data_IF_479873243310
#
_entry.id   IF_479873243310
#
_cell.length_a   1.000
_cell.length_b   1.000
_cell.length_c   1.000
_cell.angle_alpha   90.00
_cell.angle_beta   90.00
_cell.angle_gamma   90.00
#
_symmetry.space_group_name_H-M   'P 1'
#
loop_
_entity.id
_entity.type
_entity.pdbx_description
1 polymer ?
#
# COMPACT_ATOMS: atom_id res chain seq x y z
N UNK A 1 22.53 3.97 1.47
CA UNK A 1 22.25 4.39 0.36
C UNK A 1 21.18 5.96 0.56
N UNK A 2 21.66 6.31 1.10
CA UNK A 2 20.68 7.80 1.79
C UNK A 2 21.43 8.93 1.49
N UNK A 3 20.52 9.90 0.83
CA UNK A 3 21.55 11.11 -0.33
C UNK A 3 21.55 11.17 -1.71
N UNK A 4 20.30 11.48 -2.34
CA UNK A 4 20.59 12.45 -3.93
C UNK A 4 19.24 13.28 -3.53
N UNK A 5 19.52 14.48 -2.87
CA UNK A 5 18.83 15.32 -2.81
C UNK A 5 18.47 15.96 -3.75
N UNK A 6 17.51 16.53 -3.67
CA UNK A 6 16.63 17.52 -4.58
C UNK A 6 17.48 18.68 -5.17
N UNK A 7 18.32 18.75 -5.87
CA UNK A 7 18.81 19.84 -7.21
C UNK A 7 19.74 18.99 -7.87
N UNK A 8 19.30 18.92 -9.28
CA UNK A 8 20.20 18.57 -10.53
C UNK A 8 21.66 19.16 -10.34
N UNK A 9 22.55 18.55 -9.38
CA UNK A 9 24.17 18.88 -9.19
C UNK A 9 24.91 17.62 -9.99
N UNK A 10 25.81 17.69 -11.11
CA UNK A 10 26.50 16.65 -11.65
C UNK A 10 27.24 16.19 -10.85
N UNK A 11 27.59 14.91 -10.25
CA UNK A 11 28.96 13.33 -9.46
C UNK A 11 30.12 14.51 -9.33
N UNK A 12 30.28 15.10 -10.43
CA UNK A 12 31.76 15.81 -10.29
C UNK A 12 32.23 17.09 -9.59
N UNK A 13 30.76 17.60 -8.90
CA UNK A 13 31.08 18.54 -8.21
C UNK A 13 31.18 18.74 -6.59
N UNK A 14 30.27 17.72 -6.59
CA UNK A 14 30.19 17.19 -5.26
C UNK A 14 31.22 16.59 -4.26
N UNK A 15 32.25 15.93 -5.33
CA UNK A 15 33.56 14.95 -4.95
C UNK A 15 34.80 15.95 -4.20
N UNK A 16 34.75 17.21 -4.83
CA UNK A 16 35.25 18.16 -4.40
C UNK A 16 35.34 18.94 -3.10
N UNK A 17 34.61 18.02 -2.26
CA UNK A 17 33.99 18.86 -1.01
C UNK A 17 34.10 17.79 0.29
N UNK A 18 34.50 16.42 -0.13
CA UNK A 18 34.16 15.55 0.88
C UNK A 18 35.54 14.84 1.90
N UNK A 19 35.98 14.88 2.87
CA UNK A 19 36.88 14.05 3.11
C UNK A 19 36.89 12.60 3.08
N UNK A 20 37.74 11.90 3.01
CA UNK A 20 37.53 10.49 2.67
C UNK A 20 37.97 9.64 3.71
N UNK A 21 36.92 9.43 4.64
CA UNK A 21 37.20 8.24 5.77
C UNK A 21 35.91 7.62 6.04
N UNK A 22 35.28 5.77 5.69
CA UNK A 22 35.05 5.05 6.48
C UNK A 22 34.69 3.98 6.00
N UNK A 23 34.85 2.97 6.52
CA UNK A 23 34.58 1.26 6.55
C UNK A 23 33.78 0.32 6.21
N UNK A 24 32.52 1.46 5.37
CA UNK A 24 31.33 0.81 4.94
C UNK A 24 31.32 0.13 3.62
N UNK A 25 32.52 0.60 2.82
CA UNK A 25 32.13 -0.43 1.51
C UNK A 25 32.45 -2.16 1.78
N UNK A 26 33.57 -2.39 2.65
CA UNK A 26 34.05 -3.72 2.93
C UNK A 26 33.44 -4.57 3.07
N UNK A 27 31.65 -4.18 4.14
CA UNK A 27 31.03 -5.43 4.43
C UNK A 27 29.57 -5.85 2.85
N UNK A 28 29.76 -4.96 1.76
CA UNK A 28 28.74 -5.30 0.52
C UNK A 28 29.67 -6.07 -0.25
N UNK A 29 30.58 -6.39 -0.23
CA UNK A 29 31.55 -7.45 -1.29
C UNK A 29 31.45 -9.17 -0.79
N UNK A 30 31.19 -9.20 0.65
CA UNK A 30 30.95 -10.55 0.85
C UNK A 30 29.89 -11.33 0.54
N UNK A 31 28.30 -10.43 0.70
CA UNK A 31 26.97 -10.98 0.60
C UNK A 31 26.72 -11.53 -0.81
N UNK A 32 27.54 -11.40 -2.25
CA UNK A 32 27.89 -11.68 -3.14
C UNK A 32 27.64 -12.97 -4.11
N UNK A 33 28.90 -13.43 -2.98
CA UNK A 33 29.66 -15.12 -3.58
C UNK A 33 28.85 -16.31 -2.71
N UNK A 34 27.76 -16.23 -2.20
CA UNK A 34 27.25 -17.23 -1.83
C UNK A 34 25.47 -18.04 -2.38
N UNK A 35 25.01 -17.90 -3.70
CA UNK A 35 24.20 -18.62 -4.72
C UNK A 35 24.62 -19.31 -5.23
N UNK A 36 24.65 -20.71 -4.62
CA UNK A 36 24.27 -22.23 -5.06
C UNK A 36 23.52 -22.99 -4.75
N UNK A 37 22.38 -23.32 -4.57
CA UNK A 37 21.11 -23.51 -3.84
C UNK A 37 19.78 -23.11 -5.28
N UNK A 38 19.22 -24.11 -5.72
CA UNK A 38 18.26 -24.04 -6.44
C UNK A 38 16.81 -23.34 -6.07
N UNK A 39 16.08 -22.76 -6.98
CA UNK A 39 15.51 -21.98 -6.07
C UNK A 39 13.82 -22.52 -5.85
N UNK A 40 13.46 -23.47 -5.69
CA UNK A 40 12.32 -24.21 -5.33
C UNK A 40 12.30 -24.99 -4.37
N UNK A 41 12.27 -24.48 -3.10
CA UNK A 41 11.70 -25.44 -2.06
C UNK A 41 10.31 -26.31 -2.39
N UNK A 42 10.14 -27.44 -2.84
CA UNK A 42 8.96 -27.96 -2.37
C UNK A 42 8.17 -28.02 -1.51
N UNK A 43 6.95 -27.73 -1.16
CA UNK A 43 6.40 -27.38 -0.23
C UNK A 43 6.10 -28.97 0.65
N UNK A 44 7.11 -29.18 1.47
CA UNK A 44 7.16 -30.58 2.63
C UNK A 44 5.95 -29.44 3.33
N UNK A 45 4.74 -29.77 3.63
CA UNK A 45 4.21 -29.79 4.63
C UNK A 45 3.05 -30.04 4.10
N UNK A 46 2.25 -31.61 3.55
CA UNK A 46 1.09 -31.65 4.24
C UNK A 46 0.79 -32.47 5.10
N UNK A 47 0.43 -31.53 5.97
CA UNK A 47 0.56 -32.13 7.42
C UNK A 47 -0.82 -33.15 7.00
N UNK A 48 -0.48 -34.13 7.18
CA UNK A 48 -1.09 -35.37 7.62
C UNK A 48 -2.01 -35.52 9.06
N UNK A 49 -3.26 -34.87 8.73
CA UNK A 49 -3.97 -35.39 10.01
C UNK A 49 -4.27 -36.68 10.45
N UNK A 50 -3.50 -36.90 12.12
CA UNK A 50 -3.93 -37.73 12.53
C UNK A 50 -5.21 -38.72 12.63
N UNK A 51 -5.45 -39.77 12.07
CA UNK A 51 -6.85 -40.12 11.94
C UNK A 51 -6.60 -41.10 13.04
N UNK A 52 -7.44 -41.31 14.01
CA UNK A 52 -7.55 -42.12 15.57
C UNK A 52 -8.57 -43.36 14.79
N UNK A 53 -9.58 -43.51 14.91
CA UNK A 53 -10.30 -44.20 14.60
C UNK A 53 -11.43 -43.93 13.31
N UNK A 54 -10.38 -44.94 12.06
CA UNK A 54 -11.62 -44.94 10.86
C UNK A 54 -10.84 -43.73 9.96
N UNK A 55 -12.35 -42.64 9.14
CA UNK A 55 -12.15 -41.86 8.77
C UNK A 55 -12.07 -40.55 9.60
N UNK A 56 -12.21 -40.23 11.07
CA UNK A 56 -11.89 -39.41 12.04
C UNK A 56 -10.44 -39.04 12.39
N UNK A 57 -10.55 -38.06 12.52
CA UNK A 57 -8.99 -37.21 13.06
C UNK A 57 -9.47 -37.26 14.39
N UNK A 58 -8.32 -37.20 15.37
CA UNK A 58 -8.21 -36.87 16.57
C UNK A 58 -9.31 -36.14 17.49
N UNK A 59 -9.31 -35.09 16.87
CA UNK A 59 -10.24 -34.17 16.91
C UNK A 59 -11.75 -34.67 17.07
N UNK A 60 -11.79 -35.25 16.01
CA UNK A 60 -13.22 -35.77 15.79
C UNK A 60 -13.75 -36.82 16.62
N UNK A 61 -12.28 -37.34 16.69
CA UNK A 61 -13.01 -38.93 17.89
C UNK A 61 -12.97 -38.31 19.49
N UNK A 62 -12.12 -37.05 19.63
CA UNK A 62 -12.81 -36.83 21.14
C UNK A 62 -14.31 -35.76 21.01
N UNK A 63 -14.35 -35.07 20.25
CA UNK A 63 -15.92 -34.62 20.17
C UNK A 63 -16.75 -35.78 20.42
N UNK A 64 -16.69 -36.59 19.34
CA UNK A 64 -17.53 -38.09 19.19
C UNK A 64 -17.84 -38.20 20.83
N UNK A 65 -16.28 -38.72 21.50
CA UNK A 65 -16.46 -39.22 22.54
C UNK A 65 -16.70 -38.54 23.43
N UNK A 66 -16.88 -37.34 23.91
CA UNK A 66 -17.47 -36.17 24.36
C UNK A 66 -19.04 -36.38 25.07
N UNK A 67 -19.44 -36.09 23.57
CA UNK A 67 -21.23 -36.62 22.77
C UNK A 67 -21.92 -37.54 23.37
N UNK A 68 -20.60 -38.87 23.31
CA UNK A 68 -21.20 -40.17 23.79
C UNK A 68 -20.88 -39.74 25.23
N UNK A 69 -20.36 -39.51 25.85
CA UNK A 69 -20.18 -39.50 27.25
C UNK A 69 -22.02 -39.07 27.71
N UNK A 70 -21.96 -37.67 27.11
CA UNK A 70 -23.35 -36.54 27.45
C UNK A 70 -24.33 -37.43 27.58
N UNK A 71 -24.21 -38.19 26.13
CA UNK A 71 -26.18 -38.75 25.81
C UNK A 71 -25.96 -39.95 27.02
N UNK A 72 -25.00 -40.55 27.01
CA UNK A 72 -25.41 -42.18 27.81
C UNK A 72 -24.88 -41.41 29.59
N UNK A 73 -24.71 -40.17 29.78
CA UNK A 73 -25.07 -39.28 31.51
C UNK A 73 -26.45 -39.01 31.35
N UNK A 74 -27.26 -38.07 30.31
CA UNK A 74 -28.16 -38.09 29.89
C UNK A 74 -29.64 -38.70 29.80
N UNK A 75 -29.27 -39.91 29.81
CA UNK A 75 -29.93 -41.32 29.15
C UNK A 75 -29.97 -42.37 31.08
N UNK A 76 -28.95 -42.13 31.47
CA UNK A 76 -28.34 -43.35 32.64
C UNK A 76 -28.79 -42.67 33.90
N UNK A 77 -28.38 -41.33 33.98
CA UNK A 77 -27.88 -40.50 35.05
C UNK A 77 -28.93 -39.36 35.52
N UNK A 78 -29.53 -39.22 34.38
CA UNK A 78 -30.30 -37.81 34.76
C UNK A 78 -31.45 -38.09 35.54
N UNK A 79 -32.00 -39.27 35.76
CA UNK A 79 -33.26 -39.78 36.15
C UNK A 79 -34.55 -38.86 35.80
N UNK A 80 -34.81 -38.72 34.30
CA UNK A 80 -35.62 -38.02 33.97
C UNK A 80 -36.84 -39.10 33.17
N UNK A 81 -37.76 -38.64 33.00
CA UNK A 81 -38.69 -39.68 32.21
C UNK A 81 -38.44 -39.55 30.79
N UNK A 82 -38.82 -40.81 30.42
CA UNK A 82 -38.50 -40.72 29.05
C UNK A 82 -38.48 -40.02 27.94
N UNK A 83 -39.68 -39.48 28.26
CA UNK A 83 -40.31 -37.86 26.65
C UNK A 83 -39.04 -36.64 27.11
N UNK A 84 -38.73 -36.36 28.41
CA UNK A 84 -38.05 -35.07 28.24
C UNK A 84 -36.73 -35.45 28.05
N UNK A 85 -35.89 -36.31 28.45
CA UNK A 85 -34.49 -36.48 27.96
C UNK A 85 -34.40 -36.67 26.20
N UNK A 86 -35.15 -36.81 25.39
CA UNK A 86 -35.04 -36.96 24.12
C UNK A 86 -34.86 -35.67 23.66
N UNK A 87 -35.22 -34.48 24.01
CA UNK A 87 -34.67 -33.40 23.62
C UNK A 87 -33.16 -33.03 23.38
N UNK A 88 -32.98 -33.21 24.69
CA UNK A 88 -31.62 -32.81 24.76
C UNK A 88 -30.63 -33.57 24.20
N UNK A 89 -31.03 -34.71 24.21
CA UNK A 89 -29.84 -35.80 23.45
C UNK A 89 -29.93 -35.74 22.18
N UNK A 90 -31.25 -35.21 21.13
CA UNK A 90 -31.30 -34.64 19.80
C UNK A 90 -30.46 -33.84 19.69
N UNK A 91 -30.63 -32.80 20.35
CA UNK A 91 -29.54 -31.63 20.42
C UNK A 91 -28.07 -31.64 20.74
N UNK A 92 -27.69 -32.67 21.56
CA UNK A 92 -26.39 -32.90 21.29
C UNK A 92 -25.60 -33.79 20.68
N UNK A 93 -26.49 -34.75 20.42
CA UNK A 93 -26.12 -35.21 18.83
C UNK A 93 -26.28 -34.48 17.26
N UNK A 94 -26.78 -33.40 17.53
CA UNK A 94 -27.13 -32.70 16.10
C UNK A 94 -26.14 -31.78 16.38
N UNK A 95 -25.66 -31.28 17.79
CA UNK A 95 -24.08 -30.07 17.89
C UNK A 95 -23.32 -31.18 17.59
N UNK A 96 -23.32 -32.40 18.08
CA UNK A 96 -21.93 -32.85 17.78
C UNK A 96 -21.46 -33.70 16.61
N UNK A 97 -22.65 -33.81 15.54
CA UNK A 97 -22.56 -33.82 14.25
C UNK A 97 -22.25 -32.65 13.29
N UNK A 98 -22.07 -31.30 13.98
CA UNK A 98 -21.79 -30.08 13.42
C UNK A 98 -20.79 -30.09 13.93
N UNK A 99 -20.47 -30.22 15.07
CA UNK A 99 -18.73 -30.42 15.16
C UNK A 99 -17.79 -31.32 14.10
N UNK A 100 -18.38 -32.22 14.20
CA UNK A 100 -17.88 -33.28 13.30
C UNK A 100 -17.73 -33.41 11.99
N UNK A 101 -18.96 -32.88 11.40
CA UNK A 101 -18.46 -32.84 9.58
C UNK A 101 -18.41 -31.72 9.10
N UNK A 102 -18.93 -30.94 10.42
CA UNK A 102 -18.83 -29.52 9.31
C UNK A 102 -17.52 -28.77 10.33
N UNK A 103 -16.63 -28.93 11.46
CA UNK A 103 -15.42 -28.00 11.97
C UNK A 103 -16.34 -27.11 12.66
N UNK A 104 -17.88 -27.20 13.08
CA UNK A 104 -18.40 -25.60 14.09
C UNK A 104 -17.63 -24.71 14.32
N UNK A 105 -16.06 -25.53 15.41
CA UNK A 105 -15.62 -25.01 16.51
C UNK A 105 -14.55 -23.83 15.54
N UNK A 106 -14.11 -24.26 14.48
CA UNK A 106 -13.34 -23.38 13.37
C UNK A 106 -14.38 -22.09 12.96
N UNK A 107 -15.37 -22.12 13.07
CA UNK A 107 -16.38 -20.95 12.35
C UNK A 107 -17.03 -20.57 12.97
N UNK A 108 -17.13 -21.21 14.46
CA UNK A 108 -17.74 -20.62 15.81
C UNK A 108 -15.97 -19.28 16.34
N UNK A 109 -15.20 -20.21 16.24
CA UNK A 109 -13.61 -19.59 16.70
C UNK A 109 -13.71 -17.91 15.77
N UNK A 110 -13.49 -18.11 14.04
CA UNK A 110 -13.74 -17.36 13.24
C UNK A 110 -14.85 -15.83 13.03
N UNK A 111 -15.75 -16.69 13.82
CA UNK A 111 -17.20 -15.40 13.95
C UNK A 111 -16.59 -14.60 15.26
N UNK A 112 -16.03 -15.30 15.80
CA UNK A 112 -16.08 -14.55 17.13
C UNK A 112 -14.57 -13.63 16.82
N UNK A 113 -13.90 -13.99 16.53
CA UNK A 113 -12.87 -13.19 15.88
C UNK A 113 -12.83 -12.35 14.89
N UNK A 114 -14.33 -12.69 13.86
CA UNK A 114 -14.44 -11.35 13.07
C UNK A 114 -15.38 -10.00 13.96
N UNK A 115 -16.11 -10.54 15.24
CA UNK A 115 -16.60 -9.88 16.23
C UNK A 115 -15.76 -8.88 16.82
N UNK A 116 -14.39 -9.59 17.86
CA UNK A 116 -13.75 -8.75 18.03
C UNK A 116 -12.38 -8.51 17.18
N UNK A 117 -12.46 -8.55 16.22
CA UNK A 117 -11.50 -8.00 15.41
C UNK A 117 -11.95 -6.15 14.92
N UNK A 118 -11.36 -5.66 15.21
CA UNK A 118 -11.19 -4.28 14.53
C UNK A 118 -11.65 -4.41 12.85
N UNK A 119 -13.00 -3.71 12.54
CA UNK A 119 -13.18 -3.68 11.24
C UNK A 119 -12.46 -2.63 10.44
N UNK A 120 -11.55 -3.57 10.03
CA UNK A 120 -10.53 -2.62 9.42
C UNK A 120 -11.31 -1.93 7.61
N UNK A 121 -11.49 -0.52 7.93
CA UNK A 121 -12.48 -0.20 6.69
C UNK A 121 -10.96 -0.10 5.37
N UNK A 122 -9.67 -0.25 5.41
CA UNK A 122 -8.82 0.34 4.72
C UNK A 122 -8.89 -0.86 3.23
N UNK A 123 -8.81 -0.60 2.27
CA UNK A 123 -8.40 -1.25 0.86
C UNK A 123 -7.16 -1.62 0.70
N UNK A 124 -6.14 -1.40 1.69
CA UNK A 124 -4.83 -2.04 1.54
C UNK A 124 -4.92 -3.81 2.19
N UNK A 125 -4.70 -4.03 1.04
CA UNK A 125 -4.51 -5.77 1.56
C UNK A 125 -3.73 -5.84 3.06
N UNK A 126 -4.50 -6.82 3.73
CA UNK A 126 -3.87 -7.39 5.11
C UNK A 126 -2.23 -7.16 5.02
N UNK A 127 -2.03 -8.13 3.60
CA UNK A 127 -0.53 -8.42 3.47
C UNK A 127 0.17 -7.41 3.44
N UNK A 128 -0.47 -6.47 2.48
CA UNK A 128 0.57 -5.17 1.98
C UNK A 128 0.52 -4.24 3.65
N UNK A 129 -0.39 -4.36 4.12
CA UNK A 129 -0.46 -3.54 5.91
C UNK A 129 0.77 -4.04 6.34
N UNK A 130 0.56 -5.57 6.49
CA UNK A 130 1.59 -6.36 7.33
C UNK A 130 2.98 -5.83 7.01
N UNK A 131 3.43 -5.69 5.62
CA UNK A 131 4.79 -5.35 5.02
C UNK A 131 5.50 -4.20 5.09
N UNK A 132 4.43 -2.88 5.29
CA UNK A 132 4.47 -1.78 5.57
C UNK A 132 4.65 -1.26 6.92
N UNK A 133 4.40 -2.34 8.03
CA UNK A 133 3.78 -1.80 9.02
C UNK A 133 3.09 -0.68 9.60
N UNK A 134 2.40 -0.39 8.65
CA UNK A 134 1.10 0.99 9.24
C UNK A 134 -0.16 0.11 10.02
N UNK A 135 0.07 0.77 11.32
CA UNK A 135 -1.22 0.70 12.16
C UNK A 135 -2.77 1.73 11.69
N UNK A 136 -2.08 2.60 11.19
CA UNK A 136 -3.61 3.50 10.82
C UNK A 136 -3.32 4.68 10.21
N UNK A 137 -3.82 5.12 9.08
CA UNK A 137 -3.96 6.70 8.46
C UNK A 137 -5.11 7.58 9.07
N UNK A 138 -5.06 8.67 9.71
CA UNK A 138 -5.66 9.89 10.20
C UNK A 138 -5.39 11.20 10.58
N UNK A 139 -6.06 11.86 11.18
CA UNK A 139 -5.45 13.13 10.98
C UNK A 139 -4.39 13.88 10.15
N UNK A 140 -4.32 13.29 8.93
CA UNK A 140 -3.21 13.65 7.83
C UNK A 140 -1.95 13.58 8.40
N UNK A 141 -1.74 12.12 9.03
CA UNK A 141 -0.67 11.42 9.68
C UNK A 141 -0.55 9.81 9.96
N UNK A 142 0.52 9.49 9.52
CA UNK A 142 0.24 7.96 9.62
C UNK A 142 1.18 7.69 10.47
N UNK A 143 -0.01 6.47 11.03
CA UNK A 143 0.75 5.96 12.81
C UNK A 143 1.47 5.05 12.14
N UNK A 144 2.50 4.28 12.76
CA UNK A 144 3.62 3.18 12.58
C UNK A 144 3.20 1.99 13.45
N UNK A 145 3.31 0.70 13.51
CA UNK A 145 2.75 -0.37 14.64
C UNK A 145 3.36 -0.24 15.63
N UNK A 146 5.00 0.16 15.39
CA UNK A 146 5.84 0.57 16.91
C UNK A 146 5.42 1.79 17.57
N UNK A 147 4.28 2.95 17.11
CA UNK A 147 4.00 3.38 17.51
C UNK A 147 4.74 4.72 17.25
N UNK A 148 5.65 4.49 16.14
CA UNK A 148 5.83 6.17 15.48
C UNK A 148 4.95 6.86 14.92
N UNK A 149 4.99 8.44 14.67
CA UNK A 149 3.73 8.66 13.66
C UNK A 149 4.42 9.90 12.78
N UNK A 150 3.87 9.78 11.70
CA UNK A 150 4.97 10.34 10.31
C UNK A 150 3.95 11.34 9.24
N UNK A 151 4.65 12.44 9.08
CA UNK A 151 3.79 13.13 8.39
C UNK A 151 4.39 13.38 6.84
N UNK A 152 3.82 12.85 5.87
CA UNK A 152 4.19 13.20 4.27
C UNK A 152 4.18 14.31 3.65
N UNK A 153 5.02 15.14 2.77
CA UNK A 153 4.73 16.34 2.33
C UNK A 153 5.64 16.02 1.05
N UNK A 154 4.71 16.87 -0.01
CA UNK A 154 4.97 16.57 -1.88
C UNK A 154 5.78 17.56 -1.95
N UNK A 155 6.89 17.13 -2.68
CA UNK A 155 7.66 18.57 -3.16
C UNK A 155 7.21 18.81 -4.85
N UNK A 156 6.93 19.86 -5.37
CA UNK A 156 7.34 20.04 -6.40
C UNK A 156 8.44 20.38 -7.24
N UNK A 157 8.95 19.96 -8.22
CA UNK A 157 10.60 20.20 -8.30
C UNK A 157 10.63 21.39 -8.98
N UNK A 158 11.63 21.94 -8.75
CA UNK A 158 11.97 23.27 -9.83
C UNK A 158 13.13 23.70 -10.93
N UNK A 159 13.06 23.70 -12.41
CA UNK A 159 13.64 23.34 -12.61
C UNK A 159 15.07 24.74 -12.81
N UNK A 160 15.80 24.15 -11.88
CA UNK A 160 17.12 24.94 -11.86
C UNK A 160 17.96 25.31 -12.72
N UNK A 161 18.41 24.53 -13.82
CA UNK A 161 19.08 24.84 -14.77
C UNK A 161 18.42 26.14 -15.77
N UNK A 162 17.12 26.55 -15.57
CA UNK A 162 16.48 27.29 -16.61
C UNK A 162 16.61 28.62 -15.99
N UNK A 163 16.73 28.73 -14.78
CA UNK A 163 16.91 29.43 -13.43
C UNK A 163 18.25 30.67 -14.34
N UNK A 164 18.07 31.69 -13.83
CA UNK A 164 19.16 32.79 -13.64
C UNK A 164 20.10 33.06 -13.08
N UNK A 165 21.24 33.24 -13.04
CA UNK A 165 21.97 32.82 -12.06
C UNK A 165 21.96 33.60 -10.34
N UNK A 166 21.13 34.98 -10.75
CA UNK A 166 20.47 35.72 -9.35
C UNK A 166 19.56 34.49 -8.92
N UNK A 167 18.98 34.54 -9.76
CA UNK A 167 17.45 32.68 -9.14
C UNK A 167 18.06 31.86 -8.70
N UNK A 168 19.41 31.23 -9.14
CA UNK A 168 19.78 30.09 -8.85
C UNK A 168 20.66 30.08 -7.40
N UNK A 169 21.39 31.44 -7.10
CA UNK A 169 21.60 31.81 -5.91
C UNK A 169 21.19 31.91 -4.56
N UNK A 170 19.93 32.71 -5.01
CA UNK A 170 18.77 32.93 -4.33
C UNK A 170 18.28 31.48 -3.86
N UNK A 171 17.51 30.32 -4.54
CA UNK A 171 17.59 28.72 -4.74
C UNK A 171 18.59 28.53 -3.40
N UNK A 172 19.58 28.80 -3.63
CA UNK A 172 21.11 27.81 -3.04
C UNK A 172 20.88 28.45 -1.86
N UNK A 173 20.91 29.67 -1.65
CA UNK A 173 20.85 30.40 0.10
C UNK A 173 19.22 30.19 0.92
N UNK A 174 18.16 30.07 0.10
CA UNK A 174 17.45 29.31 0.74
C UNK A 174 17.13 27.97 1.18
N UNK A 175 17.97 27.20 0.50
CA UNK A 175 17.76 25.62 0.37
C UNK A 175 19.21 25.43 1.59
N UNK A 176 19.69 26.08 1.38
CA UNK A 176 20.86 26.16 3.18
C UNK A 176 20.38 26.35 4.12
N UNK A 177 19.08 27.47 4.22
CA UNK A 177 18.73 28.30 5.37
C UNK A 177 17.81 26.69 5.83
N UNK A 178 16.91 26.43 5.09
CA UNK A 178 16.34 24.89 4.58
C UNK A 178 17.08 24.34 5.91
N UNK A 179 18.35 23.90 5.46
CA UNK A 179 18.82 22.76 6.02
C UNK A 179 19.34 23.05 7.34
N UNK A 180 20.10 24.10 7.44
CA UNK A 180 20.45 24.94 8.78
C UNK A 180 19.03 24.86 10.29
N UNK A 181 17.95 25.13 9.58
CA UNK A 181 16.57 25.63 10.26
C UNK A 181 16.27 23.71 10.59
N UNK A 182 16.44 23.04 10.23
CA UNK A 182 16.01 21.15 10.57
C UNK A 182 16.65 21.22 11.70
N UNK A 183 15.41 21.36 12.99
CA UNK A 183 15.62 20.45 14.41
C UNK A 183 15.75 18.85 14.69
N UNK A 184 15.21 18.26 13.64
CA UNK A 184 14.86 16.99 13.75
C UNK A 184 14.87 16.13 12.49
N UNK A 185 15.21 15.21 12.13
CA UNK A 185 15.93 13.84 11.20
C UNK A 185 14.08 14.41 10.49
N UNK A 186 14.95 14.67 9.18
CA UNK A 186 13.69 14.14 7.72
C UNK A 186 14.64 12.87 6.98
N UNK A 187 13.07 12.45 6.22
CA UNK A 187 13.47 11.72 5.68
C UNK A 187 13.38 12.14 3.65
N UNK A 188 14.39 12.28 2.77
CA UNK A 188 13.70 12.73 1.52
C UNK A 188 13.79 10.95 0.77
N UNK A 189 12.53 11.28 0.24
CA UNK A 189 12.00 9.82 -0.79
C UNK A 189 11.80 10.51 -2.26
N UNK A 190 12.19 9.84 -3.34
CA UNK A 190 12.10 10.09 -4.66
C UNK A 190 11.15 8.52 -5.21
N UNK A 191 10.27 8.76 -5.61
CA UNK A 191 9.56 7.99 -6.29
C UNK A 191 9.26 7.82 -7.80
N UNK A 192 10.17 6.97 -8.93
CA UNK A 192 9.68 7.10 -10.07
C UNK A 192 8.44 6.62 -10.70
N UNK A 193 7.45 7.11 -11.62
CA UNK A 193 5.79 6.72 -11.69
C UNK A 193 6.12 6.57 -13.66
N UNK A 194 5.95 6.15 -14.26
CA UNK A 194 5.76 6.13 -15.79
C UNK A 194 4.83 7.85 -15.73
N UNK A 195 6.02 8.70 -17.25
CA UNK A 195 5.04 9.92 -17.47
C UNK A 195 3.58 9.73 -17.99
N UNK A 196 3.17 9.86 -17.50
CA UNK A 196 1.40 10.34 -17.98
C UNK A 196 1.01 11.99 -18.33
N UNK A 197 0.84 12.05 -19.36
CA UNK A 197 0.33 13.18 -20.62
C UNK A 197 -1.41 13.17 -20.88
N UNK A 198 -1.57 12.73 -19.96
CA UNK A 198 -2.94 12.58 -20.48
C UNK A 198 -3.93 14.16 -19.96
N UNK A 199 -3.46 14.51 -18.65
CA UNK A 199 -4.31 15.75 -18.38
C UNK A 199 -3.42 16.98 -19.34
N UNK A 200 -2.23 16.95 -19.80
CA UNK A 200 -1.65 18.04 -20.96
C UNK A 200 -2.66 17.96 -22.52
N UNK A 201 -2.49 16.64 -22.78
CA UNK A 201 -2.87 15.90 -24.28
C UNK A 201 -4.98 16.28 -24.03
N UNK A 202 -5.16 15.93 -23.15
CA UNK A 202 -6.63 16.84 -22.73
C UNK A 202 -7.17 17.99 -22.76
N UNK A 203 -5.88 19.01 -22.16
CA UNK A 203 -5.92 20.36 -22.00
C UNK A 203 -5.96 20.81 -23.41
N UNK A 204 -5.08 20.23 -24.06
CA UNK A 204 -4.65 20.65 -25.58
C UNK A 204 -5.98 20.75 -26.20
N UNK A 205 -6.36 19.34 -26.15
CA UNK A 205 -7.52 18.70 -26.98
C UNK A 205 -9.02 19.95 -26.97
N UNK A 206 -9.39 20.34 -25.68
CA UNK A 206 -10.35 21.18 -25.48
C UNK A 206 -9.84 22.49 -25.81
N UNK A 207 -8.72 22.87 -25.83
CA UNK A 207 -8.58 24.03 -26.49
C UNK A 207 -8.83 24.39 -28.27
N UNK A 208 -8.54 22.64 -28.62
CA UNK A 208 -8.46 22.77 -30.20
C UNK A 208 -10.23 22.62 -30.50
N UNK A 209 -10.57 21.90 -29.56
CA UNK A 209 -12.29 22.07 -29.99
C UNK A 209 -12.83 23.05 -29.65
N UNK A 210 -12.67 23.70 -28.94
CA UNK A 210 -12.85 25.32 -28.61
C UNK A 210 -13.47 26.28 -30.12
N UNK A 211 -12.08 25.81 -30.88
CA UNK A 211 -11.47 26.57 -31.92
C UNK A 211 -12.07 26.49 -32.71
N UNK A 212 -13.00 25.21 -33.19
CA UNK A 212 -13.67 24.35 -34.33
C UNK A 212 -12.93 24.03 -35.11
N UNK A 213 -11.55 23.64 -34.64
CA UNK A 213 -10.30 23.57 -35.96
C UNK A 213 -10.32 22.26 -36.11
N UNK A 214 -10.72 21.69 -37.06
CA UNK A 214 -11.44 20.46 -37.41
C UNK A 214 -9.82 20.04 -38.24
N UNK A 215 -8.98 20.27 -38.66
CA UNK A 215 -7.59 20.13 -39.45
C UNK A 215 -6.48 20.11 -38.14
N UNK A 216 -6.36 21.05 -36.86
CA UNK A 216 -6.20 21.04 -36.14
C UNK A 216 -5.93 19.67 -34.84
N UNK A 217 -7.27 18.91 -34.72
CA UNK A 217 -7.80 18.22 -34.10
C UNK A 217 -7.30 16.84 -34.77
N UNK A 218 -7.14 16.58 -35.89
CA UNK A 218 -6.73 15.86 -36.91
C UNK A 218 -5.20 15.50 -36.49
N UNK A 219 -4.26 16.54 -36.44
CA UNK A 219 -3.04 16.93 -35.81
C UNK A 219 -3.04 16.42 -34.76
N UNK A 220 -3.60 16.51 -33.80
CA UNK A 220 -3.65 16.62 -32.28
C UNK A 220 -4.30 15.10 -32.21
N UNK A 221 -4.35 14.24 -32.57
CA UNK A 221 -4.86 12.45 -32.82
C UNK A 221 -3.45 12.29 -33.20
N UNK A 222 -3.03 12.22 -34.04
CA UNK A 222 -1.60 11.96 -34.61
C UNK A 222 -0.48 12.31 -33.64
N UNK A 223 -0.56 13.35 -32.74
CA UNK A 223 0.26 13.50 -32.51
C UNK A 223 0.11 13.04 -30.72
N UNK A 224 -1.01 13.09 -30.44
CA UNK A 224 -1.31 11.97 -28.74
C UNK A 224 -0.75 10.60 -29.63
N UNK A 225 -0.83 10.03 -30.49
CA UNK A 225 -0.72 8.58 -30.44
C UNK A 225 0.77 8.46 -30.76
N UNK A 226 1.31 9.35 -31.23
CA UNK A 226 2.93 9.22 -31.16
C UNK A 226 3.97 9.89 -30.01
N UNK A 227 3.00 10.61 -29.14
CA UNK A 227 3.58 10.73 -27.92
C UNK A 227 3.19 9.50 -27.05
N UNK A 228 2.64 8.69 -26.98
CA UNK A 228 2.16 7.84 -26.06
C UNK A 228 2.88 6.54 -26.64
N UNK A 229 3.04 6.07 -27.77
CA UNK A 229 4.18 5.38 -28.07
C UNK A 229 5.79 5.35 -28.30
N UNK A 230 5.86 6.60 -28.40
CA UNK A 230 6.65 7.18 -27.65
C UNK A 230 7.48 7.23 -26.46
N UNK A 231 6.56 6.91 -25.35
CA UNK A 231 6.48 7.01 -24.04
C UNK A 231 6.58 5.78 -23.62
N UNK A 232 6.18 4.73 -24.26
CA UNK A 232 5.79 3.14 -24.28
C UNK A 232 7.38 2.65 -24.96
N UNK A 233 7.54 3.19 -25.84
CA UNK A 233 9.13 2.47 -26.07
C UNK A 233 10.24 2.80 -25.66
N UNK A 234 10.36 4.34 -25.25
CA UNK A 234 11.54 4.74 -24.49
C UNK A 234 11.09 4.78 -22.85
N UNK A 235 9.94 4.43 -22.68
CA UNK A 235 10.04 3.96 -20.75
C UNK A 235 10.55 4.77 -19.94
N UNK A 236 9.83 6.48 -20.75
CA UNK A 236 9.58 7.55 -19.90
C UNK A 236 8.98 8.14 -18.82
N UNK A 237 10.21 8.15 -17.84
CA UNK A 237 9.71 8.14 -16.67
C UNK A 237 9.75 9.64 -15.84
N UNK A 238 8.72 9.98 -15.14
CA UNK A 238 8.43 11.03 -14.00
C UNK A 238 9.13 11.06 -12.63
N UNK A 239 9.33 11.62 -12.00
CA UNK A 239 10.11 11.84 -10.67
C UNK A 239 8.76 12.92 -9.34
N UNK A 240 8.42 11.91 -8.50
CA UNK A 240 8.11 12.50 -7.52
C UNK A 240 8.08 12.59 -6.31
N UNK A 241 8.46 13.33 -5.68
CA UNK A 241 9.54 13.74 -4.40
C UNK A 241 8.91 14.14 -3.23
N UNK A 242 9.02 13.03 -1.97
CA UNK A 242 8.60 13.73 -0.97
C UNK A 242 9.22 13.81 0.42
N UNK A 243 8.82 14.62 1.61
CA UNK A 243 9.69 14.58 2.76
C UNK A 243 8.85 14.03 3.51
N UNK A 244 9.32 13.31 4.24
CA UNK A 244 8.80 12.51 5.70
C UNK A 244 9.40 12.72 6.71
N UNK A 245 8.75 13.83 7.55
CA UNK A 245 8.57 14.06 8.94
C UNK A 245 7.78 13.19 10.19
N UNK A 246 9.35 12.61 11.12
CA UNK A 246 8.87 11.96 12.14
C UNK A 246 8.09 13.04 13.14
N UNK A 247 6.77 12.97 13.82
CA UNK A 247 6.70 13.49 15.43
C UNK A 247 7.33 12.75 16.53
N UNK A 248 7.33 14.25 17.27
CA UNK A 248 8.17 13.48 18.69
C UNK A 248 6.82 13.21 19.79
N UNK A 249 7.16 11.89 19.69
CA UNK A 249 6.34 11.24 20.54
C UNK A 249 6.13 12.09 21.90
N UNK A 250 4.53 11.62 22.52
CA UNK A 250 4.36 12.26 23.52
C UNK A 250 2.95 10.81 23.81
N UNK A 251 2.80 11.25 25.74
CA UNK A 251 1.36 10.18 25.66
C UNK A 251 0.43 10.92 25.43
N UNK A 252 -0.35 12.01 25.19
CA UNK A 252 -1.13 12.44 24.60
C UNK A 252 -0.96 12.62 22.93
N UNK A 253 -1.74 11.90 22.06
CA UNK A 253 -2.27 11.98 20.63
C UNK A 253 -2.24 13.19 20.38
N UNK A 254 -2.72 14.04 20.95
CA UNK A 254 -3.42 15.50 20.61
C UNK A 254 -2.08 15.57 20.41
N UNK A 255 -1.63 15.79 21.40
CA UNK A 255 -0.13 16.56 21.63
C UNK A 255 1.12 16.53 20.79
N UNK A 256 0.99 14.84 19.91
CA UNK A 256 1.46 14.09 18.92
C UNK A 256 1.49 15.28 17.73
N UNK A 257 0.35 14.96 17.04
CA UNK A 257 -0.18 15.38 15.90
C UNK A 257 0.12 16.99 16.18
N UNK A 258 -0.55 17.71 16.93
CA UNK A 258 -0.09 19.30 17.12
C UNK A 258 1.21 19.25 16.55
N UNK A 259 2.18 18.86 17.29
CA UNK A 259 3.83 18.83 17.44
C UNK A 259 4.22 18.25 15.85
N UNK A 260 3.62 17.65 15.53
CA UNK A 260 3.84 16.80 13.69
C UNK A 260 3.29 17.86 12.83
N UNK A 261 2.29 18.48 12.99
CA UNK A 261 1.63 19.24 12.56
C UNK A 261 2.62 20.99 11.94
N UNK A 262 3.13 21.60 13.55
CA UNK A 262 4.04 22.34 13.31
C UNK A 262 5.35 21.95 12.54
N UNK A 263 5.84 20.73 12.83
CA UNK A 263 6.98 20.70 11.76
C UNK A 263 6.54 20.40 10.69
N UNK A 264 5.98 19.83 10.11
CA UNK A 264 5.49 20.03 8.97
C UNK A 264 5.25 21.45 8.35
N UNK A 265 4.42 22.74 8.50
CA UNK A 265 4.91 23.46 8.91
C UNK A 265 5.57 24.47 8.14
N UNK A 266 6.76 24.22 9.31
CA UNK A 266 7.86 24.60 9.35
C UNK A 266 8.87 24.18 8.16
N UNK A 267 9.15 23.03 7.95
CA UNK A 267 9.59 22.24 6.65
C UNK A 267 8.77 22.96 5.18
N UNK A 268 7.90 23.29 5.64
CA UNK A 268 7.31 23.78 4.09
C UNK A 268 7.56 25.67 4.40
N UNK A 269 7.70 26.07 5.35
CA UNK A 269 7.51 27.78 5.37
C UNK A 269 9.26 27.53 4.96
N UNK A 270 10.04 26.93 5.29
CA UNK A 270 11.54 27.20 4.97
C UNK A 270 11.87 26.35 3.52
N UNK A 271 11.26 25.57 3.08
CA UNK A 271 11.28 25.25 1.36
C UNK A 271 10.79 26.46 0.44
N UNK A 272 9.60 27.12 1.08
CA UNK A 272 9.17 27.90 0.30
C UNK A 272 10.42 29.62 0.35
N UNK A 273 11.11 29.85 1.37
CA UNK A 273 11.95 30.71 0.99
C UNK A 273 13.22 30.22 -0.22
N UNK A 274 13.04 28.92 -0.62
CA UNK A 274 13.93 28.76 -1.84
C UNK A 274 13.04 28.31 -3.15
N UNK A 275 11.91 29.34 -2.76
CA UNK A 275 10.72 29.50 -3.96
C UNK A 275 10.59 27.86 -4.49
N UNK A 276 10.79 26.63 -3.48
CA UNK A 276 10.19 25.36 -3.65
C UNK A 276 9.16 24.90 -3.04
N UNK A 277 7.83 24.44 -3.69
CA UNK A 277 6.64 24.63 -3.50
C UNK A 277 6.95 23.01 -2.74
N UNK A 278 5.70 23.17 -1.69
CA UNK A 278 5.76 21.54 -1.10
C UNK A 278 4.38 21.94 -0.28
N UNK A 279 3.87 20.29 -0.39
CA UNK A 279 2.04 20.72 0.25
C UNK A 279 2.21 19.59 1.19
N UNK A 280 1.18 19.74 2.16
CA UNK A 280 1.50 18.48 3.24
C UNK A 280 -0.05 17.63 2.64
N UNK A 281 0.32 16.12 2.42
CA UNK A 281 -0.70 15.37 2.03
C UNK A 281 -1.43 14.87 2.98
N UNK A 282 -2.66 15.12 2.85
CA UNK A 282 -3.93 14.32 3.62
C UNK A 282 -4.62 12.97 3.37
N UNK A 283 -5.18 12.51 4.23
CA UNK A 283 -5.76 11.07 4.68
C UNK A 283 -5.72 10.44 2.98
N UNK A 284 -6.20 11.20 2.45
CA UNK A 284 -6.56 10.68 0.90
C UNK A 284 -5.55 10.25 0.26
N UNK A 285 -4.47 11.42 0.05
CA UNK A 285 -3.35 11.41 -0.69
C UNK A 285 -2.51 10.47 -0.57
N UNK A 286 -2.38 10.65 1.38
CA UNK A 286 -1.53 9.63 1.89
C UNK A 286 -2.06 8.09 1.36
N UNK A 287 -3.51 7.73 1.16
CA UNK A 287 -3.78 6.03 1.37
C UNK A 287 -3.45 5.81 -0.21
N UNK A 288 -3.72 6.66 -1.14
CA UNK A 288 -3.71 6.79 -2.76
C UNK A 288 -1.99 6.51 -2.85
N UNK A 289 -0.67 7.37 -2.23
CA UNK A 289 0.68 7.09 -2.09
C UNK A 289 0.63 5.72 -1.45
N UNK A 290 0.20 5.24 -0.94
CA UNK A 290 0.14 3.38 -0.02
C UNK A 290 0.01 2.91 -0.92
N UNK A 291 -1.49 2.95 -1.44
CA UNK A 291 -1.87 2.34 -2.52
C UNK A 291 -1.01 1.65 -3.76
N UNK A 292 -0.52 2.77 -4.01
CA UNK A 292 0.23 2.79 -5.69
C UNK A 292 1.73 2.44 -5.54
N UNK A 293 1.82 1.49 -4.02
CA UNK A 293 3.21 0.66 -4.34
C UNK A 293 2.51 -0.96 -4.33
N UNK A 294 1.50 -1.15 -4.20
CA UNK A 294 1.21 -2.47 -4.08
C UNK A 294 0.21 -2.75 -5.67
N UNK A 295 -0.26 -1.78 -6.47
CA UNK A 295 -0.97 -1.88 -7.81
C UNK A 295 -0.52 -1.25 -8.95
N UNK A 296 -0.12 -1.39 -9.61
CA UNK A 296 1.03 -0.91 -11.03
C UNK A 296 0.08 -0.01 -11.99
N UNK A 297 -0.98 0.63 -11.15
CA UNK A 297 -2.03 1.43 -11.98
C UNK A 297 -2.73 2.12 -10.99
N UNK A 298 -2.95 2.90 -9.86
CA UNK A 298 -4.04 3.99 -9.86
C UNK A 298 -3.32 5.61 -9.89
N UNK A 299 -4.07 6.21 -11.03
CA UNK A 299 -4.25 8.08 -10.37
C UNK A 299 -5.55 7.88 -10.26
N UNK A 300 -6.21 7.94 -9.28
CA UNK A 300 -7.51 8.42 -8.76
C UNK A 300 -7.59 10.04 -8.20
N UNK A 301 -7.73 10.66 -9.09
CA UNK A 301 -8.07 12.24 -9.47
C UNK A 301 -9.61 11.59 -9.70
N UNK A 302 -11.01 12.50 -8.72
CA UNK A 302 -12.58 11.96 -9.37
C UNK A 302 -13.32 10.96 -9.02
N UNK A 303 -13.96 10.85 -7.88
CA UNK A 303 -14.93 10.17 -7.56
C UNK A 303 -14.88 9.12 -6.45
N UNK A 304 -15.04 8.63 -5.67
CA UNK A 304 -15.25 7.16 -4.50
C UNK A 304 -15.81 6.17 -5.34
N UNK A 305 -14.93 5.06 -5.88
CA UNK A 305 -15.30 3.78 -6.47
C UNK A 305 -15.19 2.80 -4.98
N UNK A 306 -16.10 2.07 -4.62
CA UNK A 306 -15.49 0.54 -4.10
C UNK A 306 -15.42 -0.21 -4.87
N UNK A 307 -14.57 -1.30 -4.37
CA UNK A 307 -14.00 -2.10 -5.01
C UNK A 307 -14.97 -3.21 -5.74
N UNK A 308 -16.48 -3.45 -4.86
CA UNK A 308 -17.00 -3.87 -4.71
C UNK A 308 -17.88 -2.94 -6.22
N UNK A 309 -18.00 -2.14 -6.33
CA UNK A 309 -18.45 -1.08 -7.26
C UNK A 309 -17.70 -1.21 -8.66
N UNK A 310 -16.27 -1.67 -8.16
CA UNK A 310 -15.09 -1.74 -9.43
C UNK A 310 -15.09 -3.07 -10.36
N UNK A 311 -15.43 -4.24 -9.16
CA UNK A 311 -15.93 -5.14 -9.68
C UNK A 311 -17.27 -5.49 -10.74
N UNK A 312 -18.39 -4.75 -9.82
CA UNK A 312 -19.25 -4.88 -11.08
C UNK A 312 -19.51 -3.63 -12.16
N UNK A 313 -18.33 -3.41 -12.28
CA UNK A 313 -18.20 -2.36 -13.54
C UNK A 313 -17.65 -3.09 -14.62
N UNK A 314 -16.80 -3.57 -13.69
CA UNK A 314 -15.45 -4.84 -14.62
C UNK A 314 -16.29 -5.81 -14.90
N UNK A 315 -17.68 -6.29 -14.52
CA UNK A 315 -18.56 -7.82 -15.41
C UNK A 315 -19.42 -6.86 -16.29
N UNK A 316 -19.55 -5.11 -16.41
CA UNK A 316 -20.70 -5.26 -17.29
C UNK A 316 -20.32 -4.70 -18.43
N UNK A 317 -18.93 -4.34 -18.39
CA UNK A 317 -17.85 -3.97 -19.92
C UNK A 317 -17.23 -5.50 -20.03
N UNK A 318 -17.77 -6.64 -20.46
CA UNK A 318 -17.77 -7.91 -20.73
C UNK A 318 -16.81 -7.75 -22.21
N UNK A 319 -15.12 -7.61 -22.50
CA UNK A 319 -14.96 -7.15 -23.75
C UNK A 319 -15.73 -8.11 -24.89
N UNK A 320 -15.80 -7.23 -25.85
CA UNK A 320 -16.84 -7.84 -26.93
C UNK A 320 -15.80 -8.94 -27.54
N UNK A 321 -16.37 -10.44 -27.80
CA UNK A 321 -15.51 -11.04 -28.10
C UNK A 321 -15.13 -10.62 -29.77
N UNK A 322 -13.16 -10.62 -29.48
CA UNK A 322 -12.68 -10.59 -30.57
C UNK A 322 -12.88 -11.61 -32.05
N UNK A 323 -13.50 -11.41 -33.10
CA UNK A 323 -14.12 -12.05 -33.76
C UNK A 323 -12.76 -12.07 -34.44
N UNK A 324 -11.95 -13.52 -35.04
CA UNK A 324 -11.12 -13.70 -35.80
C UNK A 324 -11.46 -13.42 -37.05
N UNK A 325 -10.65 -12.61 -37.88
CA UNK A 325 -11.04 -12.70 -39.31
C UNK A 325 -10.48 -13.73 -40.10
N UNK A 326 -11.17 -14.99 -40.46
CA UNK A 326 -9.95 -16.07 -41.26
C UNK A 326 -10.01 -15.20 -42.26
N UNK A 327 -8.27 -15.24 -42.76
CA UNK A 327 -7.92 -14.57 -44.11
C UNK A 327 -8.49 -15.95 -45.13
N UNK A 328 -8.90 -15.67 -45.93
CA UNK A 328 -9.54 -16.89 -47.12
C UNK A 328 -8.12 -16.97 -47.83
N UNK A 329 -7.38 -18.22 -48.04
CA UNK A 329 -6.10 -18.39 -48.91
C UNK A 329 -6.83 -18.75 -50.27
#
# INVERSE_FOLDING_TARGET
MIITFILILTESDLLKYIPQKTNIYRSLYNVVINKGEMPYKIPTDIRYEERLFGPLTVKQSIYALVAAILILYLIFFSGLEFYVYIIPVFLVAILAIGFIMFNLDMYLLNYLYYIKGMKESSWISPAARKLMEIRSIRADAVFLKDGRVLGVIKVKPINFGVLSREDQDTVIYGFLEFINSLSFPIQIVMKSVNLDLSDYLGALKRRIVQRDDKMALAYYEHFSEYMYDYIKANKINDRLFYIIVPAKRFADEKKTIMNLEDRCKAVIETLGLSGIIAERLGNRQLLSLYSSYFTESFKLDEEFVSPITMYKRMWHEAPKKVYYVEEEL
#
